data_IF_379498251341
#
_entry.id   IF_379498251341
#
_cell.length_a   1.000
_cell.length_b   1.000
_cell.length_c   1.000
_cell.angle_alpha   90.00
_cell.angle_beta   90.00
_cell.angle_gamma   90.00
#
_symmetry.space_group_name_H-M   'P 1'
#
loop_
_entity.id
_entity.type
_entity.pdbx_description
1 polymer ?
#
# COMPACT_ATOMS: atom_id res chain seq x y z
N UNK A 1 -10.52 13.31 -24.36
CA UNK A 1 -10.79 13.44 -23.90
C UNK A 1 -11.41 13.46 -23.66
N UNK A 2 -10.64 13.49 -23.95
CA UNK A 2 -10.79 13.49 -22.93
C UNK A 2 -11.13 13.50 -22.55
N UNK A 3 -10.85 14.11 -23.02
CA UNK A 3 -11.36 14.06 -22.05
C UNK A 3 -12.05 13.69 -22.05
N UNK A 4 -12.51 14.30 -22.59
CA UNK A 4 -12.43 13.37 -22.11
C UNK A 4 -12.76 12.81 -21.33
N UNK A 5 -12.68 12.80 -22.15
CA UNK A 5 -12.86 12.53 -21.03
C UNK A 5 -12.49 12.50 -20.03
N UNK A 6 -12.48 13.01 -20.61
CA UNK A 6 -12.32 12.51 -19.62
C UNK A 6 -12.71 12.16 -19.01
N UNK A 7 -13.03 12.75 -19.08
CA UNK A 7 -13.49 12.89 -18.59
C UNK A 7 -14.00 11.61 -17.80
N UNK A 8 -13.64 11.68 -18.69
CA UNK A 8 -13.80 11.18 -17.76
C UNK A 8 -14.07 10.53 -17.40
N UNK A 9 -13.72 10.19 -17.65
CA UNK A 9 -13.06 10.14 -16.79
C UNK A 9 -13.80 10.12 -15.66
N UNK A 10 -13.06 10.10 -15.62
CA UNK A 10 -13.74 10.20 -15.02
C UNK A 10 -14.19 9.65 -14.10
N UNK A 11 -14.78 9.83 -14.10
CA UNK A 11 -15.18 9.90 -13.64
C UNK A 11 -15.77 9.00 -13.25
N UNK A 12 -15.73 8.39 -12.96
CA UNK A 12 -16.67 7.65 -12.49
C UNK A 12 -16.39 6.90 -12.05
N UNK A 13 -15.99 6.04 -12.04
CA UNK A 13 -15.77 5.52 -11.72
C UNK A 13 -14.85 4.99 -10.56
N UNK A 14 -15.08 5.35 -11.02
CA UNK A 14 -14.24 4.78 -10.90
C UNK A 14 -13.61 3.38 -9.98
N UNK A 15 -14.03 2.49 -10.44
CA UNK A 15 -13.40 1.27 -9.10
C UNK A 15 -12.32 0.80 -9.56
N UNK A 16 -11.63 0.99 -10.28
CA UNK A 16 -9.66 0.67 -10.82
C UNK A 16 -9.01 1.84 -10.46
N UNK A 17 -7.63 1.57 -10.48
CA UNK A 17 -6.79 2.41 -10.24
C UNK A 17 -6.32 3.03 -11.32
N UNK A 18 -5.31 3.68 -12.35
CA UNK A 18 -5.10 4.21 -13.67
C UNK A 18 -3.63 3.20 -13.58
N UNK A 19 -3.05 2.91 -12.32
CA UNK A 19 -1.91 1.93 -12.35
C UNK A 19 -1.79 1.70 -11.05
N UNK A 20 -0.70 0.54 -11.14
CA UNK A 20 -0.14 0.38 -9.68
C UNK A 20 0.60 0.79 -8.94
N UNK A 21 0.00 1.40 -7.69
CA UNK A 21 0.51 2.76 -6.65
C UNK A 21 1.04 2.09 -4.98
N UNK A 22 1.62 2.60 -4.43
CA UNK A 22 1.94 2.19 -2.76
C UNK A 22 2.27 3.95 -2.39
N UNK A 23 1.39 4.44 -1.24
CA UNK A 23 1.28 5.24 -0.81
C UNK A 23 2.36 5.42 0.19
N UNK A 24 2.84 7.06 0.49
CA UNK A 24 3.47 6.96 1.76
C UNK A 24 2.18 6.70 3.11
N UNK A 25 2.48 5.80 4.08
CA UNK A 25 1.76 5.43 5.51
C UNK A 25 1.56 7.11 5.81
N UNK A 26 0.26 7.17 6.69
CA UNK A 26 -0.28 7.77 7.05
C UNK A 26 -0.95 7.91 8.06
N UNK A 27 -0.81 8.39 9.71
CA UNK A 27 0.44 9.37 10.05
C UNK A 27 1.74 8.84 9.26
N UNK A 28 2.72 9.44 9.66
CA UNK A 28 4.20 8.93 9.62
C UNK A 28 5.42 10.12 9.73
N UNK A 29 5.92 10.04 11.22
CA UNK A 29 5.93 9.28 11.91
C UNK A 29 4.46 8.49 12.70
N UNK A 30 4.32 7.29 13.28
CA UNK A 30 2.94 6.96 13.38
C UNK A 30 3.23 6.31 14.75
N UNK A 31 2.31 6.28 15.80
CA UNK A 31 2.62 4.98 17.00
C UNK A 31 0.69 5.41 17.41
N UNK A 32 0.73 3.78 17.29
CA UNK A 32 1.28 3.09 17.02
C UNK A 32 1.07 2.18 15.43
N UNK A 33 -0.25 3.40 14.95
CA UNK A 33 -1.30 2.49 13.88
C UNK A 33 -0.68 3.43 12.82
N UNK A 34 -0.55 3.00 11.47
CA UNK A 34 -0.78 3.77 10.32
C UNK A 34 -1.82 3.36 9.33
N UNK A 35 -1.91 3.66 8.21
CA UNK A 35 -2.49 3.46 7.22
C UNK A 35 -1.70 3.58 5.98
N UNK A 36 -1.96 2.48 5.25
CA UNK A 36 -0.89 2.31 3.88
C UNK A 36 -2.37 2.03 2.92
N UNK A 37 -1.99 3.04 1.69
CA UNK A 37 -2.90 3.13 0.84
C UNK A 37 -2.12 2.45 -0.50
N UNK A 38 -2.92 1.24 -1.08
CA UNK A 38 -2.32 1.36 -2.90
C UNK A 38 -3.37 0.84 -3.15
N UNK A 39 -3.08 0.96 -4.80
CA UNK A 39 -3.92 0.42 -5.79
C UNK A 39 -3.38 -0.40 -6.69
N UNK A 40 -4.42 -1.18 -7.59
CA UNK A 40 -3.92 -1.92 -8.39
C UNK A 40 -5.45 -2.04 -9.51
N UNK A 41 -4.97 -1.85 -10.66
CA UNK A 41 -5.48 -1.69 -12.08
C UNK A 41 -6.29 -2.65 -11.97
N UNK A 42 -6.30 -3.61 -12.37
CA UNK A 42 -6.52 -5.11 -12.48
C UNK A 42 -6.44 -6.55 -11.63
N UNK A 43 -7.57 -7.34 -11.47
CA UNK A 43 -7.54 -8.32 -10.54
C UNK A 43 -6.14 -9.17 -10.64
N UNK A 44 -5.66 -9.47 -9.97
CA UNK A 44 -4.27 -10.33 -9.38
C UNK A 44 -3.45 -10.33 -7.92
N UNK A 45 -2.91 -11.17 -8.24
CA UNK A 45 -2.28 -11.88 -6.68
C UNK A 45 -1.40 -10.61 -6.29
N UNK A 46 -1.60 -9.94 -5.28
CA UNK A 46 -0.83 -8.64 -4.70
C UNK A 46 0.09 -9.55 -3.12
N UNK A 47 0.96 -8.91 -2.95
CA UNK A 47 1.68 -8.88 -1.39
C UNK A 47 2.03 -8.02 -0.88
N UNK A 48 1.32 -7.44 0.37
CA UNK A 48 2.10 -6.18 0.98
C UNK A 48 2.52 -6.85 2.64
N UNK A 49 3.87 -6.36 2.24
CA UNK A 49 4.51 -7.61 3.62
C UNK A 49 5.35 -5.84 3.93
N UNK A 50 5.29 -5.67 5.68
CA UNK A 50 6.68 -5.16 6.42
C UNK A 50 7.72 -5.60 7.06
N UNK A 51 8.77 -5.12 6.74
CA UNK A 51 9.66 -5.34 6.92
C UNK A 51 11.21 -4.64 8.37
N UNK A 52 11.64 -5.35 8.68
CA UNK A 52 12.22 -4.46 10.21
C UNK A 52 13.58 -3.91 9.22
N UNK A 53 14.11 -3.38 10.08
CA UNK A 53 15.80 -2.38 9.51
C UNK A 53 16.14 -3.52 8.54
N UNK A 54 16.58 -4.87 9.38
CA UNK A 54 17.42 -5.56 8.65
C UNK A 54 16.85 -6.37 7.33
N UNK A 55 15.58 -5.81 7.06
CA UNK A 55 15.09 -6.87 6.19
C UNK A 55 14.58 -7.87 6.29
N UNK A 56 14.47 -8.16 7.19
CA UNK A 56 13.46 -9.28 7.75
C UNK A 56 12.19 -9.08 7.85
N UNK A 57 10.75 -9.98 7.48
CA UNK A 57 9.55 -9.91 7.22
C UNK A 57 9.12 -9.80 8.85
N UNK A 58 8.33 -8.84 9.01
CA UNK A 58 7.50 -9.10 10.79
C UNK A 58 6.18 -8.90 10.20
N UNK A 59 5.51 -8.76 9.39
CA UNK A 59 4.13 -8.74 8.93
C UNK A 59 3.66 -8.92 7.72
N UNK A 60 2.72 -9.91 7.11
CA UNK A 60 2.29 -10.10 6.11
C UNK A 60 0.69 -9.69 6.29
N UNK A 61 0.47 -8.37 5.21
CA UNK A 61 -0.73 -7.45 5.70
C UNK A 61 -1.78 -8.32 4.57
N UNK A 62 -1.15 -8.28 3.66
CA UNK A 62 -1.95 -9.20 2.03
C UNK A 62 -1.37 -9.90 1.52
N UNK A 63 -1.82 -10.86 0.97
CA UNK A 63 -0.90 -11.81 0.35
C UNK A 63 -2.14 -12.87 -0.29
N UNK A 64 -3.06 -12.28 -1.41
CA UNK A 64 -3.64 -12.77 -1.69
C UNK A 64 -4.14 -12.33 -3.37
N UNK A 65 -5.04 -12.89 -4.04
CA UNK A 65 -5.46 -12.34 -5.29
C UNK A 65 -6.97 -11.10 -5.00
N UNK A 66 -6.63 -10.05 -5.36
CA UNK A 66 -7.68 -9.05 -5.16
C UNK A 66 -7.90 -8.37 -6.68
N UNK A 67 -9.29 -7.79 -6.57
CA UNK A 67 -9.90 -6.74 -7.83
C UNK A 67 -9.31 -5.52 -8.07
N UNK A 68 -9.59 -5.36 -9.18
CA UNK A 68 -8.22 -3.81 -9.36
C UNK A 68 -9.64 -2.67 -8.02
N UNK A 69 -8.72 -2.05 -7.81
CA UNK A 69 -9.65 -1.23 -6.89
C UNK A 69 -8.26 0.14 -6.24
N UNK A 70 -8.53 0.56 -4.86
CA UNK A 70 -8.37 1.42 -4.52
C UNK A 70 -8.50 0.73 -2.72
N UNK A 71 -7.09 0.22 -1.76
CA UNK A 71 -6.78 -0.34 -1.28
C UNK A 71 -6.37 0.23 -0.02
N UNK A 72 -7.06 0.35 1.63
CA UNK A 72 -6.36 1.09 2.93
C UNK A 72 -6.05 -0.02 3.29
N UNK A 73 -4.84 -0.23 3.95
CA UNK A 73 -4.72 -1.58 5.06
C UNK A 73 -4.15 -0.80 6.30
N UNK A 74 -4.94 -0.67 7.63
CA UNK A 74 -4.20 -0.57 8.98
C UNK A 74 -3.22 -1.36 9.35
N UNK A 75 -1.89 -0.93 9.83
CA UNK A 75 -1.03 -1.56 10.60
C UNK A 75 -0.62 -0.95 11.94
N UNK A 76 -0.76 -1.79 12.82
CA UNK A 76 -0.48 -1.52 13.86
C UNK A 76 0.86 -2.42 14.57
N UNK A 77 1.60 -1.35 15.08
CA UNK A 77 3.20 -2.10 15.01
C UNK A 77 2.95 -2.04 16.82
N UNK A 78 2.10 -1.99 17.65
CA UNK A 78 1.94 -1.91 19.01
C UNK A 78 2.72 -2.74 19.76
N UNK A 79 3.49 -3.88 19.05
CA UNK A 79 3.66 -5.19 19.84
C UNK A 79 5.35 -5.13 19.05
N UNK A 80 5.95 -4.11 18.36
CA UNK A 80 6.89 -3.92 17.68
C UNK A 80 7.95 -3.26 18.01
N UNK A 81 8.88 -3.07 17.95
CA UNK A 81 9.89 -1.81 19.07
C UNK A 81 9.95 -0.65 18.38
N UNK A 82 9.77 0.80 18.45
CA UNK A 82 10.16 1.99 17.67
C UNK A 82 11.29 1.74 16.89
N UNK A 83 11.50 1.97 15.75
CA UNK A 83 12.03 2.44 14.93
C UNK A 83 11.74 1.96 13.48
N UNK A 84 12.69 2.14 12.17
CA UNK A 84 12.22 2.03 10.84
C UNK A 84 12.17 0.53 10.42
N UNK A 85 10.75 0.73 9.83
CA UNK A 85 10.35 -0.29 8.97
C UNK A 85 10.32 0.52 8.08
N UNK A 86 10.42 -0.84 6.76
CA UNK A 86 10.06 -0.77 5.59
C UNK A 86 8.54 -1.24 4.80
N UNK A 87 7.95 -1.34 4.07
CA UNK A 87 6.54 -1.93 3.56
C UNK A 87 6.57 -1.94 1.76
N UNK A 88 6.44 -2.95 1.36
CA UNK A 88 7.02 -3.25 -0.03
C UNK A 88 6.04 -3.80 -0.51
N UNK A 89 4.91 -3.74 -1.37
CA UNK A 89 3.80 -4.13 -2.67
C UNK A 89 4.46 -4.94 -3.64
N UNK A 90 4.48 -5.68 -3.75
CA UNK A 90 4.65 -6.84 -4.96
C UNK A 90 3.14 -7.16 -5.77
N UNK A 91 3.45 -6.93 -7.09
CA UNK A 91 2.38 -7.66 -7.90
C UNK A 91 3.06 -7.89 -9.44
N UNK A 92 3.12 -9.32 -9.91
CA UNK A 92 3.82 -9.64 -11.00
C UNK A 92 5.39 -8.69 -10.92
N UNK A 93 5.68 -7.97 -11.92
CA UNK A 93 6.53 -7.57 -12.14
C UNK A 93 6.69 -5.70 -11.04
N UNK A 94 5.83 -5.38 -10.63
CA UNK A 94 5.37 -4.42 -9.91
C UNK A 94 6.41 -4.64 -9.18
N UNK A 95 6.90 -3.82 -8.45
CA UNK A 95 6.95 -3.28 -6.71
C UNK A 95 7.65 -2.14 -6.40
N UNK A 96 7.08 -2.06 -5.11
CA UNK A 96 7.60 -0.61 -4.91
C UNK A 96 7.55 -0.63 -3.12
N UNK A 97 8.82 -0.03 -2.56
CA UNK A 97 9.27 -0.30 -0.93
C UNK A 97 9.02 1.09 -0.72
N UNK A 98 8.27 1.66 0.72
CA UNK A 98 8.25 2.45 1.11
C UNK A 98 9.05 2.22 2.83
N UNK A 99 9.57 3.56 3.22
CA UNK A 99 10.19 3.61 4.66
C UNK A 99 8.94 4.18 5.62
N UNK A 100 8.92 3.81 7.02
CA UNK A 100 7.86 4.30 7.55
C UNK A 100 8.88 4.50 8.65
N UNK A 101 8.54 4.96 10.17
CA UNK A 101 9.11 5.32 11.15
C UNK A 101 8.32 5.07 12.16
N UNK A 102 8.15 4.36 13.28
CA UNK A 102 7.15 4.01 14.23
C UNK A 102 7.58 4.60 16.07
N UNK A 103 7.21 4.97 16.49
CA UNK A 103 7.73 5.73 17.24
C UNK A 103 6.74 5.57 18.56
N UNK A 104 7.04 5.25 19.84
CA UNK A 104 6.25 4.75 20.92
C UNK A 104 6.41 5.88 22.21
#
# INVERSE_FOLDING_TARGET
SYMTDYLSSISNNNSAADGFYLMQNYPNPFNPSTNLEFGIPELGFVSLKVYDALGKVVRTLVNESRPAGYYNVEFDGSDLPSGVYFYKLERGDFIETKRMLLIK
#
